data_IF_857508004136
#
_entry.id   IF_857508004136
#
_cell.length_a   1.000
_cell.length_b   1.000
_cell.length_c   1.000
_cell.angle_alpha   90.00
_cell.angle_beta   90.00
_cell.angle_gamma   90.00
#
_symmetry.space_group_name_H-M   'P 1'
#
loop_
_entity.id
_entity.type
_entity.pdbx_description
1 polymer ?
#
# COMPACT_ATOMS: atom_id res chain seq x y z
N UNK A 1 -13.37 14.87 -13.50
CA UNK A 1 -12.22 15.08 -12.57
C UNK A 1 -12.14 16.37 -12.18
N UNK A 2 -11.81 17.04 -11.09
CA UNK A 2 -11.78 18.41 -10.39
C UNK A 2 -10.25 18.44 -11.07
N UNK A 3 -9.46 19.52 -11.57
CA UNK A 3 -7.72 19.95 -11.77
C UNK A 3 -7.06 19.15 -10.54
N UNK A 4 -7.30 19.56 -9.24
CA UNK A 4 -6.66 19.30 -7.56
C UNK A 4 -6.79 17.56 -7.28
N UNK A 5 -7.93 16.98 -7.96
CA UNK A 5 -7.94 15.32 -7.77
C UNK A 5 -6.73 14.90 -9.15
N UNK A 6 -6.62 15.59 -9.84
CA UNK A 6 -5.70 15.23 -11.17
C UNK A 6 -4.37 15.40 -10.37
N UNK A 7 -3.67 16.71 -9.95
CA UNK A 7 -2.89 16.51 -9.51
C UNK A 7 -2.74 15.91 -8.21
N UNK A 8 -3.40 15.88 -7.63
CA UNK A 8 -2.97 14.41 -6.83
C UNK A 8 -3.07 13.53 -7.20
N UNK A 9 -3.28 12.90 -8.16
CA UNK A 9 -3.77 11.58 -8.33
C UNK A 9 -2.14 11.30 -9.02
N UNK A 10 -1.58 12.25 -10.14
CA UNK A 10 -0.09 12.23 -10.39
C UNK A 10 1.10 12.51 -9.06
N UNK A 11 0.69 12.94 -8.27
CA UNK A 11 1.25 13.27 -7.58
C UNK A 11 1.47 11.93 -6.45
N UNK A 12 0.69 11.28 -6.24
CA UNK A 12 0.48 10.01 -5.66
C UNK A 12 0.79 8.95 -6.70
N UNK A 13 0.53 8.78 -7.77
CA UNK A 13 1.42 7.88 -8.96
C UNK A 13 3.14 7.78 -8.93
N UNK A 14 3.34 9.27 -8.82
CA UNK A 14 4.90 9.09 -8.88
C UNK A 14 5.46 8.89 -7.52
N UNK A 15 4.80 9.55 -6.29
CA UNK A 15 5.64 8.82 -4.98
C UNK A 15 5.30 6.91 -4.78
N UNK A 16 4.86 6.40 -5.21
CA UNK A 16 4.56 5.19 -5.45
C UNK A 16 5.57 4.58 -6.44
N UNK A 17 5.33 5.11 -7.85
CA UNK A 17 6.53 5.09 -8.73
C UNK A 17 8.19 5.04 -8.04
N UNK A 18 8.52 6.08 -7.30
CA UNK A 18 9.41 6.50 -7.21
C UNK A 18 9.96 5.56 -5.81
N UNK A 19 8.80 5.13 -5.30
CA UNK A 19 8.84 4.08 -3.83
C UNK A 19 9.75 2.61 -3.98
N UNK A 20 8.97 2.65 -5.34
CA UNK A 20 9.74 1.18 -5.94
C UNK A 20 11.19 1.29 -6.40
N UNK A 21 11.35 2.35 -7.11
CA UNK A 21 12.40 2.25 -7.83
C UNK A 21 13.67 2.40 -6.31
N UNK A 22 13.52 3.52 -5.38
CA UNK A 22 14.46 3.39 -4.56
C UNK A 22 14.43 1.73 -3.58
N UNK A 23 13.14 1.01 -3.73
CA UNK A 23 13.59 -0.10 -3.12
C UNK A 23 13.95 -0.87 -3.76
N UNK A 24 13.82 -0.88 -5.28
CA UNK A 24 15.47 -1.75 -5.95
C UNK A 24 16.52 -1.10 -5.56
N UNK A 25 16.91 -0.79 -5.61
CA UNK A 25 18.30 0.15 -5.24
C UNK A 25 18.48 -0.02 -3.62
N UNK A 26 18.06 -0.11 -2.82
CA UNK A 26 18.07 -0.46 -1.03
C UNK A 26 17.93 -1.68 -0.98
N UNK A 27 17.34 -2.52 -1.31
CA UNK A 27 16.91 -4.19 -1.06
C UNK A 27 18.59 -4.52 -1.36
N UNK A 28 19.06 -4.63 -1.96
CA UNK A 28 20.40 -5.68 -2.59
C UNK A 28 21.19 -5.36 -0.81
N UNK A 29 21.67 -3.70 -0.69
CA UNK A 29 22.09 -3.05 -0.03
C UNK A 29 21.92 -3.85 1.67
N UNK A 30 20.51 -3.41 1.96
CA UNK A 30 19.86 -3.43 3.64
C UNK A 30 19.39 -4.54 3.57
N UNK A 31 18.69 -5.83 2.80
CA UNK A 31 17.93 -6.61 3.06
C UNK A 31 16.45 -6.05 2.89
N UNK A 32 15.50 -6.82 2.45
CA UNK A 32 14.09 -6.70 2.62
C UNK A 32 13.10 -5.78 3.30
N UNK A 33 13.78 -7.20 4.57
CA UNK A 33 13.38 -7.28 5.59
C UNK A 33 13.60 -5.91 7.02
N UNK A 34 14.95 -5.66 6.49
CA UNK A 34 15.48 -4.86 7.55
C UNK A 34 15.32 -3.05 6.66
N UNK A 35 15.10 -3.20 5.43
CA UNK A 35 14.70 -2.04 4.49
C UNK A 35 12.79 -1.79 4.76
N UNK A 36 11.80 -2.72 4.83
CA UNK A 36 10.83 -2.44 5.21
C UNK A 36 10.65 -1.98 6.76
N UNK A 37 11.41 -2.52 7.69
CA UNK A 37 11.60 -2.37 9.19
C UNK A 37 12.03 -0.50 9.17
N UNK A 38 13.08 -0.65 8.46
CA UNK A 38 13.17 1.39 8.61
C UNK A 38 12.16 2.07 8.11
N UNK A 39 11.20 1.36 6.72
CA UNK A 39 10.41 2.20 6.36
C UNK A 39 9.22 2.19 7.59
N UNK A 40 9.01 1.31 7.87
CA UNK A 40 7.64 1.30 8.78
C UNK A 40 8.04 2.24 10.05
N UNK A 41 9.25 1.89 10.46
CA UNK A 41 9.72 2.51 11.99
C UNK A 41 9.80 4.03 11.52
N UNK A 42 10.27 4.58 10.17
CA UNK A 42 9.98 5.95 10.51
C UNK A 42 8.53 6.42 9.53
N UNK A 43 7.58 6.10 9.30
CA UNK A 43 6.18 6.43 8.93
C UNK A 43 5.34 6.41 10.55
N UNK A 44 5.94 5.16 11.26
CA UNK A 44 5.04 5.34 12.92
C UNK A 44 5.72 6.14 13.37
N UNK A 45 7.11 6.45 13.61
CA UNK A 45 7.46 8.01 14.79
C UNK A 45 7.48 9.36 13.40
N UNK A 46 6.47 9.29 12.65
CA UNK A 46 5.68 10.91 12.18
C UNK A 46 4.26 10.37 12.03
N UNK A 47 4.20 9.25 12.18
CA UNK A 47 2.12 9.10 12.21
C UNK A 47 1.78 9.10 13.39
N UNK A 48 2.26 8.62 14.82
CA UNK A 48 2.14 8.21 15.98
C UNK A 48 2.13 9.96 16.65
N UNK A 49 3.23 10.34 16.72
CA UNK A 49 2.95 11.51 17.00
C UNK A 49 1.81 13.14 16.23
N UNK A 50 1.42 12.55 15.44
CA UNK A 50 -0.03 13.37 14.37
C UNK A 50 -1.14 12.64 14.99
N UNK A 51 -1.35 11.31 15.10
CA UNK A 51 -2.54 10.57 15.19
C UNK A 51 -2.71 11.54 16.58
N UNK A 52 -1.56 11.26 18.11
CA UNK A 52 -1.55 11.58 19.65
C UNK A 52 -2.42 12.94 19.71
N UNK A 53 -1.74 13.92 19.16
CA UNK A 53 -2.56 15.25 18.97
C UNK A 53 -3.90 15.00 18.46
N UNK A 54 -4.49 14.72 17.68
CA UNK A 54 -5.51 15.03 16.48
C UNK A 54 -6.58 13.97 17.64
N UNK A 55 -6.60 12.85 17.89
CA UNK A 55 -7.45 12.02 18.61
C UNK A 55 -6.82 11.21 19.46
N UNK A 56 -5.84 10.88 19.63
CA UNK A 56 -4.94 9.82 20.22
C UNK A 56 -5.52 9.67 21.98
N UNK A 57 -5.61 11.08 22.54
CA UNK A 57 -5.92 11.12 23.77
C UNK A 57 -7.83 10.60 23.85
N UNK A 58 -8.42 10.66 23.05
CA UNK A 58 -9.72 9.92 23.08
C UNK A 58 -10.03 8.65 22.62
N UNK A 59 -8.91 7.70 21.43
CA UNK A 59 -8.79 6.59 21.17
C UNK A 59 -8.06 5.57 21.89
N UNK A 60 -7.16 6.46 22.85
CA UNK A 60 -6.00 5.06 23.50
C UNK A 60 -6.76 4.41 24.38
N UNK A 61 -7.70 4.34 24.86
CA UNK A 61 -8.46 3.27 25.85
C UNK A 61 -8.82 1.95 24.60
N UNK A 62 -9.33 2.28 23.35
CA UNK A 62 -9.56 1.66 22.46
C UNK A 62 -8.19 0.79 21.76
N UNK A 63 -7.58 1.74 21.51
CA UNK A 63 -6.07 1.05 20.87
C UNK A 63 -5.58 0.11 22.02
N UNK A 64 -4.91 0.51 23.19
CA UNK A 64 -4.66 -0.10 24.26
C UNK A 64 -6.04 -1.71 24.26
N UNK A 65 -7.07 -1.58 24.05
CA UNK A 65 -7.98 -2.76 24.14
C UNK A 65 -7.67 -3.63 23.24
N UNK A 66 -7.57 -3.28 21.95
CA UNK A 66 -7.31 -3.43 20.68
C UNK A 66 -5.77 -4.12 19.53
N UNK A 67 -5.15 -3.52 20.47
CA UNK A 67 -3.56 -3.85 20.34
C UNK A 67 -3.23 -4.67 19.01
N UNK A 68 -3.57 -5.74 20.16
CA UNK A 68 -3.10 -7.66 19.33
C UNK A 68 -3.75 -7.46 17.92
N UNK A 69 -5.06 -7.08 17.32
CA UNK A 69 -6.22 -7.28 16.61
C UNK A 69 -5.45 -5.71 15.24
N UNK A 70 -4.59 -4.81 16.07
CA UNK A 70 -4.40 -3.65 15.13
C UNK A 70 -2.87 -3.98 14.68
N UNK A 71 -1.65 -5.05 15.63
CA UNK A 71 -0.74 -5.57 15.05
C UNK A 71 -1.25 -6.21 14.17
N UNK A 72 -2.01 -7.05 14.29
CA UNK A 72 -2.44 -8.31 13.04
C UNK A 72 -2.50 -7.63 12.24
N UNK A 73 -3.28 -6.51 12.16
CA UNK A 73 -3.95 -6.09 10.62
C UNK A 73 -2.34 -4.91 10.50
N UNK A 74 -1.54 -4.62 10.99
CA UNK A 74 -0.33 -3.73 10.40
C UNK A 74 0.47 -4.65 9.63
N UNK A 75 0.83 -5.99 10.30
CA UNK A 75 1.80 -7.06 10.04
C UNK A 75 0.85 -7.54 8.36
N UNK A 76 -0.17 -7.50 9.04
CA UNK A 76 -1.11 -8.46 7.32
C UNK A 76 -1.10 -7.40 5.92
N UNK A 77 -1.47 -6.41 6.86
CA UNK A 77 -1.67 -5.77 5.46
C UNK A 77 0.02 -4.30 5.01
N UNK A 78 0.86 -4.29 5.87
CA UNK A 78 2.08 -3.13 5.70
C UNK A 78 3.06 -4.12 5.48
N UNK A 79 3.05 -5.22 7.10
CA UNK A 79 4.43 -5.61 7.37
C UNK A 79 4.92 -6.59 6.01
N UNK A 80 4.20 -8.37 6.04
CA UNK A 80 3.81 -8.81 5.30
C UNK A 80 4.49 -8.50 3.58
N UNK A 81 3.57 -7.95 3.42
CA UNK A 81 2.94 -7.60 1.70
C UNK A 81 4.26 -6.84 1.34
N UNK A 82 4.90 -5.88 2.28
CA UNK A 82 5.95 -4.90 1.99
C UNK A 82 7.12 -5.73 2.00
N UNK A 83 7.10 -6.43 2.62
CA UNK A 83 8.80 -7.02 2.59
C UNK A 83 8.32 -8.24 1.49
N UNK A 84 7.50 -8.59 0.92
CA UNK A 84 7.00 -9.28 -0.37
C UNK A 84 7.72 -8.56 -1.30
N UNK A 85 6.94 -7.40 -1.30
CA UNK A 85 7.48 -6.19 -2.33
C UNK A 85 9.21 -5.87 -2.24
N UNK A 86 9.64 -5.82 -1.31
CA UNK A 86 10.97 -5.72 -1.20
C UNK A 86 12.08 -6.78 -2.01
N UNK A 87 11.53 -7.79 -1.75
CA UNK A 87 11.98 -9.39 -1.76
C UNK A 87 11.65 -9.32 -3.55
N UNK A 88 10.52 -9.31 -3.59
CA UNK A 88 10.40 -9.37 -4.74
C UNK A 88 11.43 -8.71 -6.04
N UNK A 89 11.62 -7.42 -5.25
CA UNK A 89 13.42 -6.21 -6.48
C UNK A 89 14.05 -6.92 -6.50
N UNK A 90 14.33 -7.74 -5.45
CA UNK A 90 15.74 -8.50 -5.91
C UNK A 90 15.31 -9.55 -7.31
N UNK A 91 14.77 -9.57 -7.70
CA UNK A 91 14.62 -10.47 -9.08
C UNK A 91 13.83 -10.02 -10.38
N UNK A 92 13.38 -8.58 -9.91
CA UNK A 92 12.71 -7.92 -10.68
C UNK A 92 12.99 -6.50 -10.72
N UNK A 93 12.34 -5.54 -12.00
CA UNK A 93 13.06 -4.27 -11.94
C UNK A 93 12.00 -3.59 -11.02
N UNK A 94 12.27 -2.10 -10.92
CA UNK A 94 11.30 -1.27 -10.03
C UNK A 94 9.80 -1.23 -11.05
N UNK A 95 9.72 -0.58 -11.82
CA UNK A 95 9.05 -0.29 -13.00
C UNK A 95 8.55 -1.90 -13.01
N UNK A 96 8.69 -3.27 -13.41
CA UNK A 96 7.83 -4.19 -13.45
C UNK A 96 7.12 -4.41 -12.08
N UNK A 97 7.52 -4.40 -10.69
CA UNK A 97 6.98 -4.28 -9.53
C UNK A 97 5.51 -3.69 -9.84
N UNK A 98 6.03 -2.02 -10.17
CA UNK A 98 5.19 -0.60 -10.11
C UNK A 98 3.93 -1.31 -11.26
N UNK A 99 4.32 -1.96 -12.52
CA UNK A 99 3.06 -2.16 -13.38
C UNK A 99 2.12 -3.27 -12.45
N UNK A 100 3.15 -4.54 -11.80
CA UNK A 100 2.15 -5.40 -11.10
C UNK A 100 1.61 -4.97 -9.97
N UNK A 101 1.65 -3.98 -8.97
CA UNK A 101 0.68 -3.26 -8.08
C UNK A 101 -0.24 -2.92 -9.12
N UNK A 102 -0.16 -1.98 -10.16
CA UNK A 102 -1.08 -1.66 -10.62
C UNK A 102 -2.69 -2.30 -11.11
N UNK A 103 -2.00 -3.74 -10.96
CA UNK A 103 -3.01 -4.89 -11.50
C UNK A 103 -3.74 -4.90 -9.71
N UNK A 104 -3.64 -4.08 -8.56
CA UNK A 104 -4.25 -4.21 -7.22
C UNK A 104 -5.79 -3.92 -7.75
N UNK A 105 -6.36 -3.20 -8.76
CA UNK A 105 -7.81 -2.94 -8.22
C UNK A 105 -8.29 -4.45 -9.32
N UNK A 106 -7.96 -5.46 -10.08
CA UNK A 106 -8.24 -6.22 -10.72
C UNK A 106 -8.32 -7.33 -9.34
N UNK A 107 -7.68 -7.81 -8.87
CA UNK A 107 -7.75 -8.62 -7.72
C UNK A 107 -8.76 -7.68 -6.34
N UNK A 108 -8.60 -6.50 -6.40
CA UNK A 108 -9.52 -6.68 -5.02
C UNK A 108 -11.06 -6.65 -5.78
N UNK A 109 -11.47 -6.37 -7.60
CA UNK A 109 -12.50 -6.73 -7.71
C UNK A 109 -13.21 -8.32 -7.79
N UNK A 110 -11.90 -9.12 -7.92
CA UNK A 110 -11.69 -10.66 -8.08
C UNK A 110 -12.11 -11.15 -6.53
N UNK A 111 -11.48 -10.47 -5.99
CA UNK A 111 -11.89 -11.07 -4.17
C UNK A 111 -13.07 -10.47 -3.93
N UNK A 112 -13.79 -9.39 -3.89
CA UNK A 112 -14.61 -8.52 -4.02
C UNK A 112 -16.14 -9.51 -3.80
N UNK A 113 -15.71 -9.73 -5.45
CA UNK A 113 -17.02 -10.70 -6.07
C UNK A 113 -16.89 -12.46 -5.34
N UNK A 114 -15.76 -12.81 -5.89
CA UNK A 114 -15.49 -14.26 -4.42
C UNK A 114 -16.03 -14.31 -2.76
N UNK A 115 -15.50 -13.23 -2.22
CA UNK A 115 -15.45 -13.01 -1.31
C UNK A 115 -17.06 -12.52 -0.30
N UNK A 116 -16.91 -11.59 -1.21
CA UNK A 116 -17.91 -10.67 -0.27
C UNK A 116 -19.34 -10.82 -1.53
N UNK A 117 -19.67 -11.77 -2.42
CA UNK A 117 -20.61 -11.88 -3.44
C UNK A 117 -21.30 -10.25 -3.49
N UNK A 118 -20.32 -9.35 -4.20
CA UNK A 118 -20.54 -7.80 -4.93
C UNK A 118 -20.66 -8.63 -6.41
N UNK A 119 -22.03 -7.76 -6.87
CA UNK A 119 -21.75 -8.10 -8.23
C UNK A 119 -21.09 -6.74 -8.70
N UNK A 120 -20.09 -7.36 -9.94
CA UNK A 120 -19.26 -6.39 -10.79
C UNK A 120 -20.14 -5.38 -11.62
N UNK A 121 -20.10 -4.18 -11.06
CA UNK A 121 -21.10 -3.51 -11.98
C UNK A 121 -20.40 -3.19 -13.24
N UNK A 122 -21.01 -2.88 -14.99
CA UNK A 122 -20.46 -2.60 -15.67
C UNK A 122 -19.42 -1.50 -16.20
N UNK A 123 -19.89 -1.03 -15.17
CA UNK A 123 -18.10 0.68 -14.92
C UNK A 123 -17.30 -0.11 -14.48
N UNK A 124 -17.01 -0.78 -13.72
CA UNK A 124 -16.16 -1.42 -13.03
C UNK A 124 -14.74 -2.67 -13.97
N UNK A 125 -15.96 -3.37 -14.92
CA UNK A 125 -15.26 -4.32 -15.76
C UNK A 125 -14.63 -3.25 -16.96
N UNK A 126 -15.12 -2.09 -17.66
CA UNK A 126 -14.62 -1.42 -18.30
C UNK A 126 -13.51 -0.64 -18.17
N UNK A 127 -13.63 0.21 -16.49
CA UNK A 127 -12.70 0.75 -16.08
C UNK A 127 -11.47 -0.18 -16.17
N UNK A 128 -11.77 -1.13 -15.11
CA UNK A 128 -10.56 -2.66 -15.12
C UNK A 128 -10.02 -2.47 -16.53
N UNK A 129 -10.90 -3.22 -17.69
CA UNK A 129 -10.39 -3.19 -19.28
C UNK A 129 -9.32 -1.99 -19.26
N UNK A 130 -10.13 -1.01 -19.75
CA UNK A 130 -9.12 0.17 -20.12
C UNK A 130 -7.97 0.43 -18.85
N UNK A 131 -7.68 -0.14 -18.17
CA UNK A 131 -6.40 0.10 -16.91
C UNK A 131 -5.67 -0.83 -17.21
N UNK A 132 -5.88 -1.92 -17.86
CA UNK A 132 -4.98 -3.13 -18.39
C UNK A 132 -4.24 -2.99 -19.96
N UNK A 133 -5.32 -1.92 -20.84
CA UNK A 133 -4.35 -1.55 -22.03
C UNK A 133 -3.73 -0.06 -22.66
N UNK A 134 -3.78 0.68 -20.65
CA UNK A 134 -3.46 1.58 -21.05
C UNK A 134 -2.10 1.68 -19.97
#
# INVERSE_FOLDING_TARGET
MSPRQLCQLVLLASLWGASFLFMRVATPEFGAVALIQIRVALASLVLLPIWWIREGKLQYPTVKRKWRALAVIGVLNSGIPFVLFAFSTLYITGGFSAILNSTAPIWGAIVGYLWLQRAIGRQAVIGLGLGIFG
#
